data_IF_984362175851
#
_entry.id   IF_984362175851
#
_cell.length_a   1.000
_cell.length_b   1.000
_cell.length_c   1.000
_cell.angle_alpha   90.00
_cell.angle_beta   90.00
_cell.angle_gamma   90.00
#
_symmetry.space_group_name_H-M   'P 1'
#
loop_
_entity.id
_entity.type
_entity.pdbx_description
1 polymer ?
#
# COMPACT_ATOMS: atom_id res chain seq x y z
N UNK A 1 2.67 -7.84 5.11
CA UNK A 1 2.97 -8.81 3.53
C UNK A 1 2.69 -7.93 2.54
N UNK A 2 3.00 -6.73 2.16
CA UNK A 2 2.85 -6.20 0.82
C UNK A 2 4.05 -5.96 -0.10
N UNK A 3 3.96 -6.02 -1.11
CA UNK A 3 4.79 -5.19 -2.30
C UNK A 3 4.27 -3.43 -2.79
N UNK A 4 5.13 -2.68 -2.57
CA UNK A 4 4.63 -1.28 -3.00
C UNK A 4 5.51 -0.94 -4.16
N UNK A 5 4.83 0.21 -4.54
CA UNK A 5 5.50 0.82 -5.42
C UNK A 5 4.91 2.54 -5.69
N UNK A 6 5.75 3.02 -6.08
CA UNK A 6 5.68 4.65 -5.72
C UNK A 6 5.00 4.98 -7.24
N UNK A 7 3.93 5.77 -6.11
CA UNK A 7 2.44 6.60 -6.59
C UNK A 7 3.33 8.00 -7.26
N UNK A 8 3.24 8.49 -8.30
CA UNK A 8 3.53 9.81 -8.39
C UNK A 8 2.60 11.07 -9.21
N UNK A 9 2.63 11.87 -8.70
CA UNK A 9 1.50 12.64 -9.30
C UNK A 9 0.90 12.89 -10.94
N UNK A 10 1.83 12.69 -11.88
CA UNK A 10 1.85 12.27 -13.49
C UNK A 10 1.07 10.77 -13.21
N UNK A 11 1.41 9.90 -12.63
CA UNK A 11 0.85 8.80 -12.81
C UNK A 11 -0.56 8.65 -11.74
N UNK A 12 -1.32 9.19 -10.88
CA UNK A 12 -1.82 9.69 -10.52
C UNK A 12 -3.18 10.13 -11.42
N UNK A 13 -2.61 11.24 -11.28
CA UNK A 13 -3.65 11.67 -12.99
C UNK A 13 -4.18 11.21 -13.96
N UNK A 14 -3.55 10.27 -14.40
CA UNK A 14 -3.42 9.29 -15.06
C UNK A 14 -4.50 8.23 -14.83
N UNK A 15 -4.25 7.64 -13.64
CA UNK A 15 -5.23 6.60 -12.71
C UNK A 15 -6.43 7.20 -12.47
N UNK A 16 -6.42 8.79 -12.19
CA UNK A 16 -8.03 9.40 -11.98
C UNK A 16 -7.88 9.27 -10.54
N UNK A 17 -6.94 8.98 -9.48
CA UNK A 17 -6.74 9.14 -7.74
C UNK A 17 -6.96 10.64 -7.85
N UNK A 18 -7.33 10.66 -6.77
CA UNK A 18 -7.36 11.98 -5.65
C UNK A 18 -6.16 12.32 -4.57
N UNK A 19 -4.83 11.92 -5.11
CA UNK A 19 -3.82 11.71 -4.04
C UNK A 19 -2.55 12.29 -5.53
N UNK A 20 -1.75 12.96 -5.09
CA UNK A 20 -0.49 13.46 -5.23
C UNK A 20 0.96 12.65 -5.31
N UNK A 21 0.59 11.91 -4.14
CA UNK A 21 2.05 10.76 -3.56
C UNK A 21 1.37 10.00 -2.58
N UNK A 22 2.08 8.44 -2.84
CA UNK A 22 1.62 7.27 -2.16
C UNK A 22 2.20 6.03 -2.94
N UNK A 23 2.02 4.87 -2.05
CA UNK A 23 1.89 3.71 -2.10
C UNK A 23 1.14 2.54 -2.82
N UNK A 24 1.55 2.14 -4.26
CA UNK A 24 0.73 1.96 -5.08
C UNK A 24 1.09 0.26 -4.00
N UNK A 25 -0.37 -0.61 -3.97
CA UNK A 25 0.15 -2.18 -3.54
C UNK A 25 0.14 -2.59 -5.11
N UNK A 26 1.42 -3.48 -5.25
CA UNK A 26 2.05 -4.12 -6.26
C UNK A 26 0.88 -5.58 -6.12
N UNK A 27 1.39 -5.69 -4.95
CA UNK A 27 1.17 -7.53 -4.59
C UNK A 27 0.71 -7.45 -3.44
N UNK A 28 0.02 -8.21 -2.59
CA UNK A 28 -0.39 -8.55 -1.24
C UNK A 28 -0.19 -10.15 -1.36
N UNK A 29 0.87 -10.43 -0.13
CA UNK A 29 0.99 -11.79 0.18
C UNK A 29 0.09 -12.24 0.50
N UNK A 30 -0.50 -13.70 0.32
CA UNK A 30 -1.56 -14.55 0.83
C UNK A 30 -1.22 -14.86 2.16
N UNK A 31 -2.42 -15.21 2.84
CA UNK A 31 -1.97 -15.32 4.11
C UNK A 31 -1.34 -14.26 5.49
N UNK A 32 -1.01 -13.22 4.80
CA UNK A 32 -0.32 -12.31 5.49
C UNK A 32 -1.67 -10.92 6.21
N UNK A 33 -0.98 -10.35 7.14
CA UNK A 33 -2.04 -9.27 7.86
C UNK A 33 -2.47 -8.58 6.56
N UNK A 34 -2.07 -8.13 5.85
CA UNK A 34 -2.86 -7.48 4.74
C UNK A 34 -3.95 -7.57 3.92
N UNK A 35 -3.67 -9.36 3.76
CA UNK A 35 -4.59 -9.89 3.05
C UNK A 35 -5.71 -10.25 3.46
N UNK A 36 -5.29 -10.40 5.33
CA UNK A 36 -6.52 -10.67 6.12
C UNK A 36 -7.31 -9.44 6.65
N UNK A 37 -6.87 -8.62 6.72
CA UNK A 37 -7.13 -6.81 6.40
C UNK A 37 -7.92 -6.71 5.44
N UNK A 38 -8.12 -7.59 4.08
CA UNK A 38 -8.95 -7.11 2.77
C UNK A 38 -8.02 -5.86 1.93
N UNK A 39 -6.75 -5.85 1.97
CA UNK A 39 -5.97 -4.94 1.04
C UNK A 39 -5.98 -5.86 -0.27
N UNK A 40 -5.76 -4.73 -1.23
CA UNK A 40 -5.89 -5.82 -2.86
C UNK A 40 -4.53 -4.98 -3.80
N UNK A 41 -3.71 -6.37 -3.89
CA UNK A 41 -2.64 -5.81 -5.34
C UNK A 41 -3.48 -5.28 -6.62
N UNK A 42 -2.31 -4.97 -7.02
CA UNK A 42 -2.89 -4.87 -8.52
C UNK A 42 -3.11 -5.54 -9.54
N UNK A 43 -4.63 -5.92 -10.35
CA UNK A 43 -4.51 -6.90 -11.21
C UNK A 43 -4.18 -6.39 -13.13
N UNK A 44 -3.38 -4.99 -12.68
CA UNK A 44 -3.62 -4.95 -13.99
C UNK A 44 -1.93 -4.02 -14.06
N UNK A 45 -1.74 -4.72 -15.40
CA UNK A 45 -0.49 -4.14 -15.64
C UNK A 45 -0.11 -2.89 -16.36
N UNK A 46 0.15 -1.79 -15.86
CA UNK A 46 0.22 -0.70 -16.78
C UNK A 46 1.89 -0.15 -17.01
N UNK A 47 2.32 0.34 -18.26
CA UNK A 47 3.37 0.77 -18.67
C UNK A 47 3.23 2.49 -18.71
N UNK A 48 4.88 2.61 -17.84
CA UNK A 48 3.89 4.49 -16.84
C UNK A 48 5.52 5.07 -17.36
N UNK A 49 6.35 5.91 -18.02
CA UNK A 49 7.31 6.21 -18.70
C UNK A 49 8.19 5.55 -18.58
N UNK A 50 8.24 4.12 -19.00
CA UNK A 50 9.39 3.47 -19.43
C UNK A 50 9.18 1.60 -18.13
N UNK A 51 8.93 2.53 -17.25
CA UNK A 51 8.30 1.32 -15.98
C UNK A 51 7.09 0.45 -16.03
N UNK A 52 7.24 -0.57 -15.57
CA UNK A 52 5.83 -1.60 -15.38
C UNK A 52 5.34 -1.40 -13.46
N UNK A 53 4.02 -0.85 -13.61
CA UNK A 53 3.19 -0.83 -12.27
C UNK A 53 1.89 -1.71 -12.48
N UNK A 54 2.15 -2.69 -11.54
CA UNK A 54 0.71 -3.27 -10.80
C UNK A 54 -0.65 -1.94 -10.21
N UNK A 55 -1.63 -2.00 -11.28
CA UNK A 55 -2.56 -1.00 -10.50
C UNK A 55 -3.90 -1.71 -10.61
N UNK A 56 -4.85 -0.87 -10.19
CA UNK A 56 -6.59 -1.61 -10.30
C UNK A 56 -6.08 -2.19 -8.62
N UNK A 57 -5.55 -2.02 -7.79
CA UNK A 57 -5.72 -2.43 -6.58
C UNK A 57 -5.92 -0.95 -5.46
N UNK A 58 -5.33 -1.50 -4.51
CA UNK A 58 -5.36 0.14 -3.58
C UNK A 58 -3.80 0.91 -3.53
N UNK A 59 -4.58 2.14 -2.96
CA UNK A 59 -3.06 3.17 -3.25
C UNK A 59 -3.11 3.48 -1.45
N UNK A 60 -2.24 3.56 -1.08
CA UNK A 60 -2.05 3.73 0.44
C UNK A 60 -1.43 5.27 0.22
N UNK A 61 -2.23 6.24 0.84
CA UNK A 61 -1.93 7.50 1.43
C UNK A 61 -1.48 7.62 2.42
N UNK A 62 -2.37 7.20 3.50
CA UNK A 62 -1.71 7.42 4.87
C UNK A 62 -1.56 6.55 6.10
N UNK A 63 -0.54 6.37 6.88
CA UNK A 63 -0.83 5.05 7.60
C UNK A 63 -0.94 6.30 9.65
N UNK A 64 -2.18 5.49 10.15
CA UNK A 64 -1.54 6.07 11.39
C UNK A 64 -1.93 7.87 11.50
N UNK A 65 -2.45 8.55 10.72
CA UNK A 65 -2.89 9.66 9.89
C UNK A 65 -1.26 10.66 9.62
N UNK A 66 -0.44 9.35 9.49
CA UNK A 66 1.08 10.31 9.00
C UNK A 66 0.69 10.16 7.10
N UNK A 67 0.93 11.04 6.14
CA UNK A 67 0.85 11.08 4.83
C UNK A 67 1.92 10.09 4.60
N UNK A 68 1.84 9.05 3.45
CA UNK A 68 3.11 8.71 2.67
C UNK A 68 3.14 9.53 1.43
N UNK A 69 4.05 10.26 1.51
CA UNK A 69 5.30 10.72 0.68
C UNK A 69 6.12 9.87 -0.01
N UNK A 70 6.46 8.92 0.32
CA UNK A 70 7.32 7.91 -0.68
C UNK A 70 6.99 6.27 -0.45
N UNK A 71 6.92 5.53 -1.10
CA UNK A 71 6.81 3.95 -1.03
C UNK A 71 7.19 3.32 0.39
N UNK A 72 8.77 3.89 0.61
CA UNK A 72 8.77 3.38 1.85
C UNK A 72 8.72 3.69 2.88
N UNK A 73 7.93 4.96 2.94
CA UNK A 73 6.80 5.79 4.13
C UNK A 73 7.00 4.30 5.02
N UNK A 74 5.26 3.95 4.26
CA UNK A 74 4.79 2.55 4.48
C UNK A 74 5.97 1.76 5.48
N UNK A 75 6.90 1.53 4.72
CA UNK A 75 7.35 0.02 5.05
C UNK A 75 8.34 0.43 6.97
N UNK A 76 8.74 2.00 6.71
CA UNK A 76 9.63 2.20 8.01
C UNK A 76 8.30 2.80 8.93
N UNK A 77 7.12 3.19 8.92
CA UNK A 77 6.14 3.51 10.08
C UNK A 77 5.69 1.81 10.13
N UNK A 78 5.54 0.92 9.72
CA UNK A 78 5.11 -0.18 9.35
C UNK A 78 6.61 -1.37 10.51
N UNK A 79 7.74 -1.12 10.30
CA UNK A 79 8.82 -1.44 11.04
C UNK A 79 9.16 -0.50 12.59
N UNK A 80 8.14 0.03 12.81
CA UNK A 80 8.63 0.89 14.07
C UNK A 80 7.16 0.31 14.91
N UNK A 81 6.98 -0.60 14.36
CA UNK A 81 5.44 -0.64 15.27
C UNK A 81 5.69 -2.18 15.66
N UNK A 82 4.92 -2.58 17.19
CA UNK A 82 5.37 -3.36 17.62
C UNK A 82 4.40 -4.75 16.91
N UNK A 83 4.21 -6.06 16.93
CA UNK A 83 3.28 -7.14 16.60
C UNK A 83 2.15 -6.74 17.76
N UNK A 84 1.35 -7.17 16.72
CA UNK A 84 -0.67 -7.01 17.61
C UNK A 84 -0.94 -5.72 17.59
N UNK A 85 0.13 -4.78 16.90
CA UNK A 85 -0.91 -3.82 17.14
C UNK A 85 -1.58 -3.61 15.74
N UNK A 86 -3.04 -2.72 15.98
CA UNK A 86 -3.63 -2.61 14.62
C UNK A 86 -2.97 -0.91 13.93
N UNK A 87 -2.50 -0.98 12.43
CA UNK A 87 -2.44 -0.15 11.94
C UNK A 87 -3.57 0.50 10.77
N UNK A 88 -4.23 1.71 10.91
CA UNK A 88 -5.08 2.31 10.14
C UNK A 88 -4.62 2.82 9.14
N UNK A 89 -4.63 2.54 8.13
CA UNK A 89 -3.88 2.65 6.33
C UNK A 89 -5.88 3.65 5.74
N UNK A 90 -5.19 4.86 5.45
CA UNK A 90 -5.91 5.41 4.26
C UNK A 90 -5.19 5.35 2.90
N UNK A 91 -6.45 4.40 2.53
CA UNK A 91 -6.55 4.09 1.20
C UNK A 91 -7.15 4.43 0.27
N UNK A 92 -6.92 4.33 -1.31
CA UNK A 92 -7.88 4.74 -2.32
C UNK A 92 -7.82 3.72 -3.18
N UNK A 93 -9.37 3.36 -3.50
CA UNK A 93 -9.93 1.97 -3.59
C UNK A 93 -10.83 2.30 -4.79
N UNK A 94 -10.74 1.57 -6.21
CA UNK A 94 -11.91 2.17 -6.98
C UNK A 94 -11.98 3.44 -7.23
N UNK A 95 -11.27 4.48 -7.08
CA UNK A 95 -11.33 5.77 -7.00
C UNK A 95 -11.84 6.79 -5.63
N UNK A 96 -12.43 5.99 -4.75
CA UNK A 96 -12.95 5.89 -3.56
C UNK A 96 -12.28 5.60 -2.09
N UNK A 97 -12.11 6.84 -1.14
CA UNK A 97 -11.26 6.98 0.07
C UNK A 97 -12.14 5.87 0.82
N UNK A 98 -11.18 4.88 1.18
CA UNK A 98 -11.63 3.83 2.31
C UNK A 98 -10.33 3.64 3.56
N UNK A 99 -10.92 3.43 4.29
CA UNK A 99 -9.92 3.14 5.97
C UNK A 99 -9.93 1.55 5.85
N UNK A 100 -8.60 0.74 5.70
CA UNK A 100 -8.49 -0.65 6.07
C UNK A 100 -7.92 -0.19 7.05
N UNK A 101 -7.95 -1.41 8.32
CA UNK A 101 -7.08 -1.84 9.66
C UNK A 101 -6.26 -3.06 9.17
N UNK A 102 -5.44 -2.91 9.43
CA UNK A 102 -4.14 -3.83 9.33
C UNK A 102 -3.57 -3.92 11.01
N UNK A 103 -3.78 -5.34 11.44
CA UNK A 103 -3.69 -5.87 12.33
C UNK A 103 -2.24 -6.62 12.05
N UNK A 104 -1.20 -5.64 12.83
CA UNK A 104 0.13 -6.82 12.59
C UNK A 104 0.42 -7.89 13.54
N UNK A 105 0.99 -8.82 12.86
CA UNK A 105 1.32 -10.15 13.32
C UNK A 105 2.63 -9.77 13.31
N UNK A 106 3.71 -11.34 14.13
CA UNK A 106 4.89 -11.22 14.23
C UNK A 106 5.53 -11.13 12.83
N UNK A 107 6.10 -10.00 12.15
CA UNK A 107 7.31 -10.62 11.41
C UNK A 107 7.97 -11.87 11.18
N UNK A 108 7.44 -12.65 10.35
CA UNK A 108 8.10 -14.09 10.26
C UNK A 108 10.03 -13.61 10.16
N UNK A 109 11.12 -13.67 11.01
CA UNK A 109 12.25 -13.63 11.07
C UNK A 109 12.42 -14.68 10.07
N UNK A 110 12.90 -14.33 8.96
CA UNK A 110 13.53 -15.50 8.04
C UNK A 110 13.84 -16.53 8.81
N UNK A 111 13.73 -17.57 9.09
CA UNK A 111 14.94 -18.06 9.73
C UNK A 111 15.88 -18.69 8.46
N UNK A 112 16.81 -18.12 9.47
CA UNK A 112 17.98 -18.51 8.87
C UNK A 112 18.66 -19.58 7.77
#
# INVERSE_FOLDING_TARGET
>A
GVSTQPLYPQLADKLGIDAERGAIVAEVVDGSPAARAGLRGGDQQMRFQGRQFETGGDVIISADGEAIERAEDLGRIVSTLDPGRTVRLEVIRDGEDQTVEVELDDRPTSIR
#
